data_IF_963369959046
#
_entry.id   IF_963369959046
#
_cell.length_a   1.000
_cell.length_b   1.000
_cell.length_c   1.000
_cell.angle_alpha   90.00
_cell.angle_beta   90.00
_cell.angle_gamma   90.00
#
_symmetry.space_group_name_H-M   'P 1'
#
loop_
_entity.id
_entity.type
_entity.pdbx_description
1 polymer ?
#
# COMPACT_ATOMS: atom_id res chain seq x y z
N UNK A 1 -5.79 -18.16 -8.46
CA UNK A 1 -6.70 -19.20 -7.51
C UNK A 1 -6.34 -18.78 -6.00
N UNK A 2 -7.74 -18.68 -5.41
CA UNK A 2 -7.54 -18.13 -3.97
C UNK A 2 -7.50 -19.33 -2.93
N UNK A 3 -6.84 -19.68 -1.48
CA UNK A 3 -6.94 -21.21 -0.97
C UNK A 3 -8.14 -21.44 -0.58
N UNK A 4 -9.11 -20.27 -0.51
CA UNK A 4 -10.68 -20.41 -0.14
C UNK A 4 -11.77 -19.74 -1.08
N UNK A 5 -12.59 -20.69 -1.33
CA UNK A 5 -13.84 -19.83 -1.70
C UNK A 5 -14.45 -18.18 -1.42
N UNK A 6 -14.55 -17.27 -2.11
CA UNK A 6 -15.03 -16.28 -1.40
C UNK A 6 -16.67 -16.57 -1.07
N UNK A 7 -16.94 -15.73 0.32
CA UNK A 7 -18.51 -15.80 0.87
C UNK A 7 -19.09 -15.00 0.33
N UNK A 8 -20.42 -15.31 -0.45
CA UNK A 8 -21.22 -14.10 -0.80
C UNK A 8 -21.30 -12.89 0.39
N UNK A 9 -21.94 -13.27 1.20
CA UNK A 9 -21.28 -11.80 2.21
C UNK A 9 -20.29 -12.07 3.32
N UNK A 10 -19.64 -10.59 3.35
CA UNK A 10 -18.33 -10.85 3.61
C UNK A 10 -18.06 -10.72 5.57
N UNK A 11 -17.30 -11.87 6.10
CA UNK A 11 -17.40 -11.73 7.69
C UNK A 11 -16.65 -11.00 8.50
N UNK A 12 -16.02 -10.02 7.77
CA UNK A 12 -14.87 -9.16 8.02
C UNK A 12 -13.64 -9.89 9.18
N UNK A 13 -13.38 -11.01 8.92
CA UNK A 13 -12.40 -11.50 9.77
C UNK A 13 -10.58 -12.05 8.84
N UNK A 14 -10.47 -10.48 9.41
CA UNK A 14 -8.56 -10.88 9.39
C UNK A 14 -7.82 -11.61 10.08
N UNK A 15 -6.36 -11.46 9.45
CA UNK A 15 -5.39 -12.29 10.12
C UNK A 15 -4.09 -11.23 10.02
N UNK A 16 -3.02 -11.22 10.86
CA UNK A 16 -1.49 -10.18 10.56
C UNK A 16 -0.82 -11.45 10.60
N UNK A 17 0.09 -11.01 9.14
CA UNK A 17 1.39 -11.08 9.64
C UNK A 17 2.66 -10.53 9.37
N UNK A 18 3.13 -9.87 10.61
CA UNK A 18 4.54 -8.94 10.21
C UNK A 18 5.85 -9.96 9.67
N UNK A 19 6.36 -8.58 8.88
CA UNK A 19 7.47 -8.94 8.63
C UNK A 19 8.45 -7.77 8.39
N UNK A 20 9.75 -7.69 8.07
CA UNK A 20 10.70 -6.60 8.31
C UNK A 20 11.48 -6.95 7.18
N UNK A 21 11.47 -5.49 6.54
CA UNK A 21 12.81 -5.20 5.76
C UNK A 21 14.06 -5.19 6.20
N UNK A 22 15.08 -5.62 5.88
CA UNK A 22 16.39 -5.47 6.34
C UNK A 22 17.01 -4.11 6.45
N UNK A 23 17.74 -3.97 6.93
CA UNK A 23 18.22 -2.28 6.83
C UNK A 23 19.21 -2.11 5.67
N UNK A 24 20.03 -3.20 5.35
CA UNK A 24 20.49 -3.26 3.69
C UNK A 24 19.74 -2.67 2.57
N UNK A 25 18.42 -3.74 2.90
CA UNK A 25 17.57 -3.54 1.51
C UNK A 25 17.01 -2.33 1.42
N UNK A 26 16.51 -2.09 2.76
CA UNK A 26 15.83 -0.62 3.19
C UNK A 26 16.88 0.67 2.43
N UNK A 27 17.86 0.65 2.84
CA UNK A 27 18.78 1.63 2.18
C UNK A 27 19.20 1.49 0.32
N UNK A 28 18.73 0.25 0.15
CA UNK A 28 19.24 0.19 -1.53
C UNK A 28 17.93 0.70 -1.91
N UNK A 29 16.76 0.48 -1.60
CA UNK A 29 15.57 1.19 -1.79
C UNK A 29 15.20 2.61 -1.78
N UNK A 30 15.92 3.11 -0.43
CA UNK A 30 16.32 4.78 -0.66
C UNK A 30 16.97 5.07 -1.66
N UNK A 31 18.06 4.28 -2.27
CA UNK A 31 19.06 4.53 -3.08
C UNK A 31 18.36 5.03 -4.48
N UNK A 32 17.41 3.80 -4.66
CA UNK A 32 16.73 3.46 -6.18
C UNK A 32 15.42 4.46 -6.17
N UNK A 33 15.10 4.95 -4.92
CA UNK A 33 13.87 5.98 -5.25
C UNK A 33 14.70 7.23 -5.40
N UNK A 34 15.38 7.63 -4.60
CA UNK A 34 16.48 9.43 -5.58
C UNK A 34 16.82 8.95 -6.87
N UNK A 35 17.24 8.08 -7.36
CA UNK A 35 18.24 7.83 -8.34
C UNK A 35 17.08 8.06 -9.75
N UNK A 36 15.55 7.68 -9.07
CA UNK A 36 14.53 7.81 -10.03
C UNK A 36 13.76 9.06 -9.90
N UNK A 37 14.38 9.58 -8.50
CA UNK A 37 12.65 11.12 -8.05
C UNK A 37 11.95 10.53 -8.21
N UNK A 38 11.10 9.75 -7.27
CA UNK A 38 10.74 8.46 -7.18
C UNK A 38 10.48 8.34 -5.20
N UNK A 39 9.71 8.52 -4.76
CA UNK A 39 9.17 8.40 -3.04
C UNK A 39 9.32 7.00 -3.02
N UNK A 40 10.10 6.69 -1.40
CA UNK A 40 9.79 5.47 -1.00
C UNK A 40 8.31 4.57 -1.18
N UNK A 41 7.52 5.28 -0.96
CA UNK A 41 5.79 4.99 -1.24
C UNK A 41 5.92 4.30 -2.56
N UNK A 42 5.98 5.03 -3.64
CA UNK A 42 6.01 4.75 -5.15
C UNK A 42 6.59 3.55 -5.35
N UNK A 43 8.00 3.37 -4.43
CA UNK A 43 8.91 2.03 -4.92
C UNK A 43 8.08 1.01 -4.37
N UNK A 44 7.50 1.02 -2.94
CA UNK A 44 6.84 -0.21 -2.03
C UNK A 44 5.64 -0.51 -3.08
N UNK A 45 5.24 0.45 -3.46
CA UNK A 45 3.59 0.30 -4.57
C UNK A 45 3.79 -0.68 -5.66
N UNK A 46 4.69 -0.39 -6.69
CA UNK A 46 5.44 -1.02 -7.40
C UNK A 46 6.13 -2.33 -7.07
N UNK A 47 7.21 -2.62 -6.08
CA UNK A 47 7.42 -3.78 -5.45
C UNK A 47 6.06 -4.76 -5.02
N UNK A 48 4.89 -4.33 -3.84
CA UNK A 48 3.78 -4.71 -4.31
C UNK A 48 3.02 -4.96 -5.53
N UNK A 49 2.82 -4.00 -6.29
CA UNK A 49 2.28 -4.24 -7.94
C UNK A 49 3.04 -5.60 -8.53
N UNK A 50 4.07 -5.89 -8.28
CA UNK A 50 5.09 -7.19 -9.26
C UNK A 50 4.90 -8.79 -8.43
N UNK A 51 4.71 -8.40 -6.91
CA UNK A 51 4.34 -9.18 -6.10
C UNK A 51 3.03 -10.06 -6.48
N UNK A 52 2.18 -8.97 -6.63
CA UNK A 52 0.51 -9.43 -6.89
C UNK A 52 0.79 -9.91 -8.31
N UNK A 53 0.97 -9.63 -9.39
CA UNK A 53 1.54 -9.86 -10.69
C UNK A 53 2.05 -11.36 -10.88
N UNK A 54 3.04 -11.62 -9.96
CA UNK A 54 3.86 -12.75 -9.80
C UNK A 54 2.80 -13.57 -9.18
N UNK A 55 2.12 -13.12 -8.26
CA UNK A 55 1.14 -14.24 -7.50
C UNK A 55 -0.50 -14.81 -8.60
N UNK A 56 -0.03 -13.93 -9.79
CA UNK A 56 -1.33 -14.21 -10.64
C UNK A 56 -2.42 -13.45 -10.75
N UNK A 57 -1.96 -12.52 -10.05
CA UNK A 57 -3.55 -11.45 -9.78
C UNK A 57 -3.62 -10.54 -11.33
N UNK A 58 -2.74 -10.87 -12.39
CA UNK A 58 -2.53 -10.49 -14.07
C UNK A 58 -2.07 -9.03 -13.74
N UNK A 59 -1.89 -8.43 -14.95
CA UNK A 59 -1.31 -7.46 -15.58
C UNK A 59 -1.64 -5.72 -14.67
N UNK A 60 -3.19 -5.81 -14.83
CA UNK A 60 -3.67 -4.80 -14.23
C UNK A 60 -4.32 -4.58 -12.63
N UNK A 61 -3.14 -4.05 -11.89
CA UNK A 61 -3.95 -4.38 -9.95
C UNK A 61 -4.41 -3.04 -9.90
N UNK A 62 -5.51 -2.65 -9.44
CA UNK A 62 -5.76 -1.59 -8.68
C UNK A 62 -5.23 -1.57 -7.04
N UNK A 63 -5.29 -0.34 -6.79
CA UNK A 63 -4.05 -0.77 -5.41
C UNK A 63 -4.78 0.43 -4.64
N UNK A 64 -5.53 0.11 -3.58
CA UNK A 64 -5.79 1.53 -2.72
C UNK A 64 -4.55 2.00 -1.67
N UNK A 65 -4.97 3.23 -1.56
CA UNK A 65 -4.12 3.98 -0.83
C UNK A 65 -4.45 5.24 0.40
N UNK A 66 -4.49 4.99 1.74
CA UNK A 66 -5.47 6.03 2.55
C UNK A 66 -4.39 7.30 2.21
N UNK A 67 -4.90 8.15 2.11
CA UNK A 67 -4.74 10.39 2.25
C UNK A 67 -5.14 10.52 3.44
N UNK A 68 -4.46 11.42 4.27
CA UNK A 68 -4.97 12.16 5.84
C UNK A 68 -5.93 13.48 5.41
N UNK A 69 -6.19 13.69 4.15
CA UNK A 69 -7.51 14.34 4.02
C UNK A 69 -7.61 15.72 4.66
N UNK A 70 -6.14 15.94 5.25
CA UNK A 70 -5.71 17.76 5.79
C UNK A 70 -5.26 18.87 5.21
N UNK A 71 -5.41 18.69 3.92
CA UNK A 71 -4.56 20.00 3.02
C UNK A 71 -4.64 21.29 3.49
N UNK A 72 -5.75 21.40 4.05
CA UNK A 72 -6.16 22.51 4.91
C UNK A 72 -5.40 22.60 6.51
N UNK A 73 -4.06 23.76 6.67
CA UNK A 73 -4.05 24.19 7.69
C UNK A 73 -4.93 24.20 8.97
N UNK A 74 -6.07 24.79 8.79
CA UNK A 74 -6.87 25.01 9.61
C UNK A 74 -7.54 23.48 10.27
N UNK A 75 -7.42 22.37 9.69
CA UNK A 75 -7.83 20.92 9.83
C UNK A 75 -6.13 20.04 10.13
N UNK A 76 -5.50 20.71 10.36
CA UNK A 76 -4.41 19.86 11.73
C UNK A 76 -4.37 19.61 12.68
N UNK A 77 -5.25 20.43 13.68
CA UNK A 77 -4.77 20.64 15.17
C UNK A 77 -6.39 19.30 15.53
N UNK A 78 -7.33 19.25 14.76
CA UNK A 78 -9.04 18.50 14.42
C UNK A 78 -9.16 17.16 14.98
N UNK A 79 -9.65 16.50 15.87
CA UNK A 79 -9.81 15.58 16.12
C UNK A 79 -11.11 15.23 15.19
N UNK A 80 -10.94 14.05 14.29
CA UNK A 80 -12.11 13.90 13.17
C UNK A 80 -11.65 13.09 12.20
N UNK A 81 -12.83 11.96 11.33
CA UNK A 81 -12.18 11.32 10.13
C UNK A 81 -11.89 11.99 9.21
N UNK A 82 -11.18 12.08 8.54
CA UNK A 82 -10.36 12.89 7.22
C UNK A 82 -10.31 12.06 6.15
N UNK A 83 -9.75 10.57 6.52
CA UNK A 83 -9.15 9.86 5.88
C UNK A 83 -9.66 9.50 4.35
N UNK A 84 -9.02 9.93 3.65
CA UNK A 84 -9.69 9.12 2.07
C UNK A 84 -9.23 8.36 1.42
N UNK A 85 -9.29 7.20 0.47
CA UNK A 85 -8.57 6.10 -0.20
C UNK A 85 -9.18 6.94 -1.28
N UNK A 86 -7.62 6.47 -1.90
CA UNK A 86 -7.39 6.64 -3.48
C UNK A 86 -6.82 5.02 -4.04
N UNK A 87 -7.02 5.41 -5.46
CA UNK A 87 -7.03 4.26 -6.03
C UNK A 87 -6.13 4.47 -7.08
N UNK A 88 -4.81 3.55 -7.20
CA UNK A 88 -3.73 3.56 -7.65
C UNK A 88 -3.70 2.56 -8.88
#
# INVERSE_FOLDING_TARGET
PLDRPRPAVPDHRGGVVATRLDPAAHARLAGLADAHGASMLMVIQAALALALRAAGCGERVAVGTPVAGRDDEALGALVGFFVNTLVL
#
